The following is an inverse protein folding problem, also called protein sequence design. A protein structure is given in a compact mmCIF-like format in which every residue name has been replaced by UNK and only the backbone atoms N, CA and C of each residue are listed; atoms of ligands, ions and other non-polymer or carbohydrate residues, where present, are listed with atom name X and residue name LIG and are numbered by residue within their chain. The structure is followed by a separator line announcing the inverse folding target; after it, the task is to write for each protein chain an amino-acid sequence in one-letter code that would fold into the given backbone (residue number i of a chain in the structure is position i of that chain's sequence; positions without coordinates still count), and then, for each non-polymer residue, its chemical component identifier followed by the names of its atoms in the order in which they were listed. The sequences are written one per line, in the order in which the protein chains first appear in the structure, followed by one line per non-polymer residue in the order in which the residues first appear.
data_IF_541398119309
#
_entry.id   IF_541398119309
#
_cell.length_a   1.000
_cell.length_b   1.000
_cell.length_c   1.000
_cell.angle_alpha   90.00
_cell.angle_beta   90.00
_cell.angle_gamma   90.00
#
_symmetry.space_group_name_H-M   'P 1'
#
loop_
_entity.id
_entity.type
_entity.pdbx_description
1 polymer ?
#
# COMPACT_ATOMS: atom_id res chain seq x y z
N UNK A 1 6.72 -40.17 -43.76
CA UNK A 1 7.28 -39.08 -43.20
C UNK A 1 7.65 -39.74 -41.29
N UNK A 2 8.99 -39.87 -41.70
CA UNK A 2 9.32 -40.62 -39.94
C UNK A 2 9.85 -39.24 -38.84
N UNK A 3 8.56 -39.18 -37.98
CA UNK A 3 8.92 -38.24 -36.73
C UNK A 3 9.99 -38.60 -36.13
N UNK A 4 10.73 -38.11 -36.56
CA UNK A 4 12.29 -37.74 -35.18
C UNK A 4 11.93 -37.67 -33.24
N UNK A 5 11.67 -39.08 -32.80
CA UNK A 5 11.56 -38.97 -31.68
C UNK A 5 12.92 -38.18 -30.93
N UNK A 6 12.55 -37.36 -29.83
CA UNK A 6 13.87 -36.93 -29.47
C UNK A 6 14.47 -37.29 -28.44
N UNK A 7 15.90 -37.46 -27.75
CA UNK A 7 15.91 -38.20 -26.57
C UNK A 7 15.36 -38.00 -25.68
N UNK A 8 14.91 -36.65 -25.52
CA UNK A 8 13.64 -36.63 -24.06
C UNK A 8 12.74 -37.39 -24.01
N UNK A 9 11.89 -37.85 -25.48
CA UNK A 9 10.94 -38.63 -25.38
C UNK A 9 10.98 -39.87 -23.95
N UNK A 10 12.17 -40.50 -24.64
CA UNK A 10 13.09 -42.03 -24.01
C UNK A 10 13.16 -42.05 -22.26
N UNK A 11 13.19 -40.41 -22.12
CA UNK A 11 13.97 -39.98 -20.66
C UNK A 11 12.45 -40.37 -19.78
N UNK A 12 11.69 -39.85 -20.59
CA UNK A 12 10.20 -39.37 -20.04
C UNK A 12 9.16 -40.69 -19.81
N UNK A 13 9.50 -41.84 -20.49
CA UNK A 13 8.84 -43.19 -20.67
C UNK A 13 9.64 -43.88 -19.50
N UNK A 14 10.43 -43.80 -18.73
CA UNK A 14 11.24 -44.38 -18.18
C UNK A 14 10.47 -44.19 -16.34
N UNK A 15 10.12 -43.29 -16.78
CA UNK A 15 9.77 -42.47 -15.16
C UNK A 15 7.97 -42.49 -15.64
N UNK A 16 7.10 -42.78 -16.51
CA UNK A 16 5.90 -43.28 -16.28
C UNK A 16 5.86 -44.14 -15.76
N UNK A 17 6.04 -45.25 -15.59
CA UNK A 17 6.21 -46.29 -14.24
C UNK A 17 6.19 -45.76 -13.04
N UNK A 18 6.86 -44.71 -12.85
CA UNK A 18 6.57 -43.97 -11.49
C UNK A 18 6.15 -43.02 -10.98
N UNK A 19 5.25 -42.64 -11.73
CA UNK A 19 4.12 -41.53 -11.34
C UNK A 19 2.46 -42.12 -11.26
N UNK A 20 2.23 -42.83 -9.98
CA UNK A 20 1.42 -43.29 -10.03
C UNK A 20 0.24 -42.24 -9.60
N UNK A 21 -0.56 -41.49 -10.68
CA UNK A 21 -1.59 -40.75 -9.79
C UNK A 21 -2.99 -41.25 -10.17
N UNK A 22 -2.78 -42.09 -9.30
CA UNK A 22 -3.83 -42.89 -7.85
C UNK A 22 -4.05 -41.72 -7.35
N UNK A 23 -5.49 -41.91 -6.86
CA UNK A 23 -5.88 -41.07 -5.30
C UNK A 23 -5.31 -41.59 -4.01
N UNK A 24 -4.03 -40.33 -4.25
CA UNK A 24 -3.41 -40.45 -2.90
C UNK A 24 -4.73 -40.57 -1.18
N UNK A 25 -4.81 -41.94 -0.89
CA UNK A 25 -5.02 -41.96 0.48
C UNK A 25 -4.56 -41.22 1.36
N UNK A 26 -4.71 -39.81 1.05
CA UNK A 26 -4.21 -38.85 2.49
C UNK A 26 -4.79 -38.68 3.43
N UNK A 27 -4.42 -38.99 4.76
CA UNK A 27 -4.78 -38.90 5.90
C UNK A 27 -5.58 -37.39 5.85
N UNK A 28 -6.89 -37.43 6.68
CA UNK A 28 -7.84 -36.27 6.81
C UNK A 28 -6.90 -34.97 7.68
N UNK A 29 -6.27 -35.36 8.34
CA UNK A 29 -5.26 -34.50 8.86
C UNK A 29 -4.15 -33.94 7.78
N UNK A 30 -3.67 -34.45 6.61
CA UNK A 30 -2.98 -33.80 5.37
C UNK A 30 -4.22 -32.75 5.06
N UNK A 31 -5.14 -33.58 4.15
CA UNK A 31 -6.34 -32.57 3.93
C UNK A 31 -6.54 -31.41 4.60
N UNK A 32 -7.23 -31.72 5.99
CA UNK A 32 -7.17 -30.56 6.84
C UNK A 32 -5.72 -29.39 7.31
N UNK A 33 -4.85 -30.18 7.01
CA UNK A 33 -3.70 -28.15 7.13
C UNK A 33 -3.41 -28.23 5.78
N UNK A 34 -3.70 -28.59 4.69
CA UNK A 34 -3.52 -28.38 3.42
C UNK A 34 -4.71 -27.08 3.37
N UNK A 35 -5.67 -27.54 3.25
CA UNK A 35 -6.98 -26.63 3.60
C UNK A 35 -6.49 -25.57 4.64
N UNK A 36 -6.28 -25.58 5.67
CA UNK A 36 -5.94 -24.48 6.80
C UNK A 36 -5.04 -23.64 6.18
N UNK A 37 -3.67 -23.78 5.61
CA UNK A 37 -2.72 -23.46 4.83
C UNK A 37 -3.61 -22.54 3.86
N UNK A 38 -4.39 -22.89 2.93
CA UNK A 38 -4.77 -22.54 1.91
C UNK A 38 -5.81 -21.47 2.32
N UNK A 39 -6.80 -21.07 2.80
CA UNK A 39 -7.78 -20.64 3.97
C UNK A 39 -6.82 -19.18 4.49
N UNK A 40 -5.56 -20.09 5.14
CA UNK A 40 -4.84 -18.19 5.74
C UNK A 40 -4.33 -17.50 4.46
N UNK A 41 -3.57 -18.24 3.61
CA UNK A 41 -3.22 -17.24 2.36
C UNK A 41 -4.38 -16.89 1.44
N UNK A 42 -6.01 -17.25 1.45
CA UNK A 42 -6.70 -16.68 1.24
C UNK A 42 -6.93 -15.31 1.70
N UNK A 43 -6.85 -15.88 3.16
CA UNK A 43 -7.47 -14.43 4.51
C UNK A 43 -5.92 -13.35 3.99
N UNK A 44 -4.63 -13.84 3.84
CA UNK A 44 -4.26 -12.73 3.99
C UNK A 44 -4.02 -12.33 2.35
N UNK A 45 -4.73 -12.39 1.54
CA UNK A 45 -5.00 -11.76 0.55
C UNK A 45 -6.23 -10.81 0.17
N UNK A 46 -7.01 -11.53 1.03
CA UNK A 46 -8.03 -9.86 1.23
C UNK A 46 -7.20 -9.23 2.19
N UNK A 47 -5.95 -8.94 2.54
CA UNK A 47 -5.14 -7.54 3.41
C UNK A 47 -4.31 -6.57 2.60
N UNK A 48 -5.09 -7.05 1.35
CA UNK A 48 -4.17 -6.11 0.27
C UNK A 48 -4.94 -4.56 0.29
N UNK A 49 -4.17 -3.67 1.38
CA UNK A 49 -4.01 -2.28 0.86
C UNK A 49 -3.94 -2.05 -0.13
N UNK A 50 -5.09 -2.05 -1.19
CA UNK A 50 -4.46 -1.70 -2.80
C UNK A 50 -4.05 -0.76 -3.20
N UNK A 51 -3.28 -0.34 -3.76
CA UNK A 51 -2.88 1.26 -4.77
C UNK A 51 -3.92 2.42 -4.75
N UNK A 52 -4.77 2.08 -4.54
CA UNK A 52 -6.09 2.59 -4.93
C UNK A 52 -6.37 3.43 -3.64
N UNK A 53 -5.94 2.71 -2.06
CA UNK A 53 -6.30 3.37 -1.23
C UNK A 53 -5.57 4.44 -1.02
N UNK A 54 -4.27 4.78 -1.89
CA UNK A 54 -2.86 5.22 -2.19
C UNK A 54 -3.51 6.75 -3.03
N UNK A 55 -4.39 6.58 -3.99
CA UNK A 55 -4.92 7.36 -4.87
C UNK A 55 -5.15 8.65 -4.96
N UNK A 56 -4.63 9.86 -5.11
CA UNK A 56 -5.29 10.74 -4.74
C UNK A 56 -6.36 11.15 -5.98
N UNK A 57 -7.77 11.63 -5.75
CA UNK A 57 -8.62 11.89 -7.10
C UNK A 57 -8.39 13.55 -7.63
N UNK A 58 -7.82 14.26 -6.38
CA UNK A 58 -7.11 15.20 -6.57
C UNK A 58 -5.85 15.89 -6.74
N UNK A 59 -4.90 14.98 -6.77
CA UNK A 59 -2.93 14.83 -7.07
C UNK A 59 -2.82 15.04 -5.76
N UNK A 60 -3.89 15.77 -4.48
CA UNK A 60 -3.32 16.35 -3.46
C UNK A 60 -3.97 15.84 -1.96
N UNK A 61 -5.06 14.76 -1.84
CA UNK A 61 -5.58 14.38 -1.02
C UNK A 61 -5.88 12.73 -1.28
N UNK A 62 -4.59 12.11 -0.08
CA UNK A 62 -4.76 11.17 0.11
C UNK A 62 -6.34 10.52 0.84
N UNK A 63 -6.59 9.17 1.43
CA UNK A 63 -7.73 9.11 1.89
C UNK A 63 -7.57 8.96 3.06
N UNK A 64 -6.43 9.65 3.82
CA UNK A 64 -5.82 9.02 5.30
C UNK A 64 -5.80 11.15 5.39
N UNK A 65 -5.28 11.64 4.86
CA UNK A 65 -5.21 12.96 4.81
C UNK A 65 -6.62 13.37 5.01
N UNK A 66 -7.34 13.40 4.21
CA UNK A 66 -8.77 13.71 3.85
C UNK A 66 -9.46 13.10 5.57
N UNK A 67 -9.44 11.97 5.96
CA UNK A 67 -9.92 11.48 6.74
C UNK A 67 -9.61 12.20 8.58
N UNK A 68 -7.96 13.02 8.20
CA UNK A 68 -7.69 13.62 9.41
C UNK A 68 -8.30 14.79 9.53
N UNK A 69 -8.54 15.24 8.06
CA UNK A 69 -9.77 16.65 7.72
C UNK A 69 -10.97 16.78 8.19
N UNK A 70 -11.46 15.46 8.08
CA UNK A 70 -12.88 15.89 8.10
C UNK A 70 -13.15 15.13 10.05
N UNK A 71 -11.99 14.65 10.98
CA UNK A 71 -12.01 14.90 12.20
C UNK A 71 -12.13 16.26 12.88
N UNK A 72 -10.96 16.95 11.61
CA UNK A 72 -11.03 18.39 12.20
C UNK A 72 -12.32 19.26 12.03
N UNK A 73 -13.04 19.15 10.82
CA UNK A 73 -14.25 19.08 10.64
C UNK A 73 -15.21 19.32 11.92
N UNK A 74 -15.11 17.86 12.11
CA UNK A 74 -16.62 17.08 13.02
C UNK A 74 -16.04 18.10 14.40
N UNK A 75 -14.79 17.86 14.41
CA UNK A 75 -14.14 18.46 16.14
C UNK A 75 -14.62 20.04 16.22
N UNK A 76 -15.08 20.94 14.84
CA UNK A 76 -15.39 22.41 14.70
C UNK A 76 -14.04 23.04 14.98
N UNK A 77 -13.08 22.50 14.96
CA UNK A 77 -11.80 23.50 14.87
C UNK A 77 -12.05 24.21 13.37
N UNK A 78 -12.12 23.90 12.53
CA UNK A 78 -12.56 24.48 11.19
C UNK A 78 -13.91 24.30 10.71
N UNK A 79 -14.63 25.15 10.11
CA UNK A 79 -15.73 24.95 9.37
C UNK A 79 -16.19 24.62 8.44
N UNK A 80 -15.22 25.00 7.30
CA UNK A 80 -15.17 24.92 5.97
C UNK A 80 -13.41 25.11 5.67
N UNK A 81 -13.46 24.22 4.26
CA UNK A 81 -12.49 24.23 3.63
C UNK A 81 -12.60 24.84 2.15
N UNK A 82 -12.20 25.36 1.54
CA UNK A 82 -12.21 26.27 0.19
C UNK A 82 -10.98 25.52 -0.47
N UNK A 83 -11.10 26.79 -1.61
CA UNK A 83 -9.89 25.73 -2.64
C UNK A 83 -8.65 26.40 -2.32
N UNK A 84 -7.71 25.44 -3.29
CA UNK A 84 -6.25 25.41 -3.25
C UNK A 84 -5.61 26.85 -3.68
N UNK A 85 -5.13 27.09 -2.59
CA UNK A 85 -4.59 28.59 -2.84
C UNK A 85 -3.05 28.70 -3.77
N UNK A 86 -2.11 27.56 -3.14
CA UNK A 86 -1.22 27.86 -3.63
C UNK A 86 -0.56 25.73 -3.66
N UNK A 87 -0.39 25.31 -5.07
CA UNK A 87 0.27 24.04 -5.20
C UNK A 87 2.17 24.41 -5.06
N UNK A 88 2.68 23.92 -4.72
CA UNK A 88 4.54 23.64 -4.59
C UNK A 88 4.91 22.50 -3.12
N UNK A 89 5.92 22.85 -2.39
CA UNK A 89 6.64 22.01 -1.67
C UNK A 89 5.39 21.36 -0.87
N UNK A 90 4.26 21.84 -0.66
CA UNK A 90 3.06 21.71 0.25
C UNK A 90 1.91 22.41 -0.92
N UNK A 91 0.37 21.62 -0.44
CA UNK A 91 -0.46 22.01 -0.72
C UNK A 91 -0.95 23.10 -0.01
N UNK A 92 -1.44 24.14 0.15
CA UNK A 92 -1.87 25.43 0.95
C UNK A 92 -3.28 25.21 0.25
N UNK A 93 -4.45 25.18 1.18
CA UNK A 93 -5.62 25.54 1.41
C UNK A 93 -6.44 26.60 2.35
N UNK A 94 -7.43 27.07 1.69
CA UNK A 94 -7.63 27.96 2.87
C UNK A 94 -8.54 27.55 3.21
N UNK A 95 -9.09 28.35 4.59
CA UNK A 95 -10.05 27.11 5.47
C UNK A 95 -10.62 28.69 6.19
N UNK A 96 -11.75 28.33 6.84
CA UNK A 96 -12.64 29.38 8.15
C UNK A 96 -12.68 28.46 9.40
N UNK A 97 -13.12 29.10 10.59
CA UNK A 97 -13.37 28.68 11.73
C UNK A 97 -14.66 29.25 11.77
N UNK A 98 -15.38 28.49 12.95
CA UNK A 98 -17.01 29.05 13.40
C UNK A 98 -16.79 30.37 14.04
N UNK A 99 -15.85 31.24 14.42
CA UNK A 99 -15.84 32.04 14.31
C UNK A 99 -15.55 33.29 13.10
N UNK A 100 -15.75 32.81 11.76
CA UNK A 100 -15.54 34.00 11.01
C UNK A 100 -13.87 34.18 10.60
N UNK A 101 -13.11 33.69 11.41
CA UNK A 101 -11.65 33.71 11.21
C UNK A 101 -11.16 32.79 10.19
N UNK A 102 -10.32 33.42 9.23
CA UNK A 102 -9.37 32.57 7.99
C UNK A 102 -8.11 31.97 8.49
N UNK A 103 -7.89 30.84 8.33
CA UNK A 103 -7.18 29.70 8.57
C UNK A 103 -6.30 29.15 6.89
N UNK A 104 -4.87 28.65 7.27
CA UNK A 104 -4.11 28.01 5.79
C UNK A 104 -3.78 26.38 6.31
N UNK A 105 -4.13 25.96 5.40
CA UNK A 105 -4.15 24.23 6.09
C UNK A 105 -2.86 24.09 4.85
N UNK A 106 -2.26 23.71 5.23
CA UNK A 106 -0.77 23.17 4.37
C UNK A 106 -0.50 21.74 4.58
N UNK A 107 -0.61 21.14 3.47
CA UNK A 107 -0.24 19.53 3.46
C UNK A 107 0.61 19.51 2.33
N UNK A 108 1.84 18.76 3.03
CA UNK A 108 2.76 17.96 2.19
C UNK A 108 2.41 16.44 2.04
N UNK A 109 1.98 16.13 1.05
CA UNK A 109 2.36 14.79 0.76
C UNK A 109 3.27 14.22 0.50
N UNK A 110 3.86 12.77 0.38
CA UNK A 110 4.43 12.18 -0.34
C UNK A 110 4.96 11.95 -1.71
N UNK A 111 4.14 13.22 -2.25
CA UNK A 111 4.82 13.25 -4.17
C UNK A 111 5.79 14.18 -4.15
N UNK A 112 5.81 15.06 -3.19
CA UNK A 112 6.51 15.92 -3.63
C UNK A 112 8.08 15.66 -2.98
N UNK A 113 9.00 15.82 -3.93
CA UNK A 113 9.84 15.21 -3.89
C UNK A 113 11.34 16.59 -3.30
N UNK A 114 11.06 17.17 -1.71
CA UNK A 114 12.10 17.67 -1.34
C UNK A 114 13.19 16.81 -0.70
N UNK A 115 14.29 16.66 -2.18
CA UNK A 115 15.38 15.20 -2.33
C UNK A 115 16.18 15.55 -1.02
N UNK A 116 16.65 17.47 -0.65
CA UNK A 116 17.77 17.64 0.19
C UNK A 116 17.12 18.22 1.59
N UNK A 117 16.16 16.72 2.15
CA UNK A 117 15.92 17.61 3.73
C UNK A 117 17.25 17.72 4.54
N UNK A 118 18.19 16.50 4.31
CA UNK A 118 18.50 15.87 5.81
C UNK A 118 19.66 16.94 5.81
N UNK A 119 20.17 18.04 4.46
CA UNK A 119 20.80 18.93 4.84
C UNK A 119 20.39 20.36 5.62
N UNK A 120 18.90 20.52 6.19
CA UNK A 120 18.76 21.71 6.82
C UNK A 120 18.32 20.93 8.18
N UNK A 121 18.38 19.33 8.49
CA UNK A 121 18.41 18.86 9.85
C UNK A 121 19.52 18.20 10.51
N UNK A 122 20.18 17.70 9.49
CA UNK A 122 21.49 17.49 10.26
C UNK A 122 22.45 18.10 10.76
N UNK A 123 22.57 17.75 11.98
CA UNK A 123 22.87 18.15 12.91
C UNK A 123 22.93 19.43 14.02
N UNK A 124 21.11 18.56 14.09
CA UNK A 124 20.02 19.84 14.31
C UNK A 124 20.04 18.81 16.11
N UNK A 125 19.67 19.16 16.63
CA UNK A 125 19.96 18.81 18.25
C UNK A 125 18.75 17.95 18.24
N UNK A 126 17.28 18.53 17.92
CA UNK A 126 15.91 17.88 17.73
C UNK A 126 15.66 17.08 17.61
N UNK A 127 16.14 16.15 16.40
CA UNK A 127 16.44 15.75 15.12
C UNK A 127 17.43 14.59 15.46
N UNK A 128 18.08 14.96 15.83
CA UNK A 128 19.44 13.83 16.21
C UNK A 128 18.75 12.18 16.52
N UNK A 129 17.80 11.87 17.25
CA UNK A 129 17.47 10.63 17.76
C UNK A 129 15.82 11.14 17.35
N UNK A 130 15.80 10.14 16.08
CA UNK A 130 14.68 9.64 15.66
C UNK A 130 14.12 10.29 14.18
N UNK A 131 15.01 11.27 13.13
CA UNK A 131 14.74 11.29 12.29
C UNK A 131 14.97 10.31 11.27
N UNK A 132 14.05 9.89 10.49
CA UNK A 132 14.42 8.76 9.71
C UNK A 132 14.42 9.38 8.31
N UNK A 133 15.86 9.06 7.40
CA UNK A 133 16.32 9.13 7.04
C UNK A 133 15.76 8.67 5.46
N UNK A 134 14.21 8.62 5.38
CA UNK A 134 13.14 8.18 4.36
C UNK A 134 14.04 8.64 3.02
#
# INVERSE_FOLDING_TARGET
SSKAYTVTDKVLQKYENKINLGKLNLSDSVMNKVSEKSRQKESNTYRVKDKSDRATVEQVLDPRTRMILFKMLTRGVISEINGCISTGEANVYHANTSAGESRAIKIKTSILMFKDRDKYVSGEFRFRHGYCKG
#
